data_IF_104009265614
#
_entry.id   IF_104009265614
#
_cell.length_a   1.000
_cell.length_b   1.000
_cell.length_c   1.000
_cell.angle_alpha   90.00
_cell.angle_beta   90.00
_cell.angle_gamma   90.00
#
_symmetry.space_group_name_H-M   'P 1'
#
loop_
_entity.id
_entity.type
_entity.pdbx_description
1 polymer ?
#
# COMPACT_ATOMS: atom_id res chain seq x y z
N UNK A 1 37.41 -9.73 35.14
CA UNK A 1 38.23 -10.17 33.58
C UNK A 1 37.30 -11.61 33.31
N UNK A 2 36.06 -11.84 32.76
CA UNK A 2 35.34 -12.93 32.41
C UNK A 2 35.58 -13.20 30.66
N UNK A 3 36.53 -13.96 30.21
CA UNK A 3 36.09 -14.26 29.05
C UNK A 3 35.41 -14.95 28.53
N UNK A 4 34.15 -14.50 27.98
CA UNK A 4 33.56 -15.35 27.25
C UNK A 4 33.94 -15.68 25.77
N UNK A 5 33.94 -17.22 26.12
CA UNK A 5 34.40 -18.34 25.18
C UNK A 5 33.36 -18.34 23.99
N UNK A 6 33.58 -18.01 23.33
CA UNK A 6 32.21 -18.42 21.76
C UNK A 6 33.03 -19.46 21.24
N UNK A 7 32.24 -20.27 21.09
CA UNK A 7 32.80 -21.54 20.00
C UNK A 7 31.75 -21.86 18.92
N UNK A 8 31.95 -21.00 18.12
CA UNK A 8 31.24 -21.52 16.63
C UNK A 8 32.09 -22.04 15.55
N UNK A 9 31.23 -23.53 15.87
CA UNK A 9 31.81 -24.86 14.82
C UNK A 9 30.57 -24.58 13.79
N UNK A 10 31.51 -24.45 13.00
CA UNK A 10 31.07 -24.45 11.35
C UNK A 10 31.13 -25.65 10.81
N UNK A 11 29.93 -26.17 10.64
CA UNK A 11 29.90 -27.69 9.06
C UNK A 11 28.21 -27.37 9.07
N UNK A 12 28.05 -27.15 7.98
CA UNK A 12 26.58 -27.65 7.30
C UNK A 12 25.57 -28.28 8.15
N UNK A 13 24.61 -27.18 7.99
CA UNK A 13 23.27 -28.02 8.49
C UNK A 13 22.89 -28.01 9.40
N UNK A 14 22.64 -27.06 10.96
CA UNK A 14 21.69 -27.61 11.65
C UNK A 14 22.00 -25.96 12.81
N UNK A 15 21.42 -24.62 12.34
CA UNK A 15 21.08 -23.97 13.07
C UNK A 15 20.61 -23.94 14.56
N UNK A 16 21.37 -24.03 15.84
CA UNK A 16 20.79 -24.00 17.26
C UNK A 16 21.23 -22.72 17.29
N UNK A 17 19.80 -21.79 17.92
CA UNK A 17 19.66 -21.12 18.66
C UNK A 17 19.43 -21.24 20.29
N UNK A 18 20.51 -20.91 21.03
CA UNK A 18 19.88 -20.88 22.60
C UNK A 18 19.56 -19.90 22.90
N UNK A 19 18.20 -19.44 23.46
CA UNK A 19 18.14 -17.95 24.09
C UNK A 19 17.76 -18.53 25.68
N UNK A 20 18.59 -17.69 26.38
CA UNK A 20 18.54 -17.29 27.61
C UNK A 20 17.58 -16.24 28.36
N UNK A 21 16.41 -16.59 29.15
CA UNK A 21 15.42 -15.78 29.48
C UNK A 21 16.32 -15.16 31.25
N UNK A 22 16.10 -13.97 31.54
CA UNK A 22 17.09 -13.50 32.10
C UNK A 22 16.75 -14.00 33.86
N UNK A 23 15.95 -14.88 34.23
CA UNK A 23 15.76 -15.91 35.24
C UNK A 23 16.53 -17.68 34.78
N UNK A 24 17.26 -17.38 33.94
CA UNK A 24 17.64 -18.76 33.93
C UNK A 24 17.68 -20.00 33.32
N UNK A 25 16.36 -19.95 33.07
CA UNK A 25 16.14 -21.12 32.61
C UNK A 25 16.40 -21.41 30.71
N UNK A 26 16.93 -22.50 30.67
CA UNK A 26 17.20 -22.37 28.89
C UNK A 26 15.82 -23.06 28.29
N UNK A 27 15.98 -22.73 27.26
CA UNK A 27 14.46 -23.32 26.20
C UNK A 27 15.30 -23.65 25.15
N UNK A 28 15.39 -24.98 24.80
CA UNK A 28 16.06 -25.36 23.66
C UNK A 28 14.73 -25.59 22.35
N UNK A 29 14.93 -25.34 21.31
CA UNK A 29 14.42 -25.24 20.38
C UNK A 29 14.94 -25.63 18.88
N UNK A 30 14.54 -26.62 18.62
CA UNK A 30 15.17 -27.45 16.99
C UNK A 30 14.15 -26.88 16.12
N UNK A 31 14.60 -26.68 14.92
CA UNK A 31 14.29 -26.39 13.54
C UNK A 31 14.63 -27.55 12.87
N UNK A 32 13.82 -28.61 11.88
CA UNK A 32 14.15 -29.23 10.69
C UNK A 32 13.59 -28.47 9.56
N UNK A 33 14.92 -28.68 8.80
CA UNK A 33 14.92 -27.72 7.00
C UNK A 33 15.07 -29.02 6.55
N UNK A 34 14.27 -29.93 6.60
CA UNK A 34 13.54 -31.04 5.35
C UNK A 34 12.38 -31.10 5.10
N UNK A 35 11.90 -30.19 3.96
CA UNK A 35 10.43 -31.05 3.65
C UNK A 35 10.52 -30.17 2.01
N UNK A 36 10.58 -31.11 0.88
CA UNK A 36 10.03 -30.52 -0.68
C UNK A 36 8.51 -30.28 -0.40
N UNK A 37 7.87 -28.93 -0.73
CA UNK A 37 6.51 -28.52 -0.36
C UNK A 37 5.70 -28.36 -1.51
N UNK A 38 5.03 -29.51 -2.23
CA UNK A 38 3.95 -29.18 -3.39
C UNK A 38 3.46 -28.35 -2.96
N UNK A 39 2.28 -27.72 -4.08
CA UNK A 39 1.48 -26.48 -3.97
C UNK A 39 0.42 -26.09 -3.31
N UNK A 40 0.15 -27.39 -2.90
CA UNK A 40 -0.86 -27.80 -1.59
C UNK A 40 -0.64 -26.97 -0.24
N UNK A 41 0.58 -26.23 0.23
CA UNK A 41 0.84 -25.94 1.61
C UNK A 41 0.75 -24.56 1.70
N UNK A 42 -0.14 -24.06 0.99
CA UNK A 42 -0.44 -22.27 0.91
C UNK A 42 -1.90 -22.73 1.91
N UNK A 43 -2.78 -23.02 1.79
CA UNK A 43 -3.82 -23.23 2.25
C UNK A 43 -3.80 -23.42 3.62
N UNK A 44 -3.08 -23.80 4.18
CA UNK A 44 -2.71 -24.04 5.74
C UNK A 44 -1.92 -22.81 6.71
N UNK A 45 -1.33 -21.85 5.52
CA UNK A 45 -0.76 -20.92 6.26
C UNK A 45 -1.78 -19.63 6.44
N UNK A 46 -1.78 -18.99 7.65
CA UNK A 46 -2.41 -18.00 7.90
C UNK A 46 -2.25 -17.04 6.77
N UNK A 47 -3.26 -16.14 6.07
CA UNK A 47 -3.37 -15.39 5.34
C UNK A 47 -2.94 -14.10 5.70
N UNK A 48 -2.03 -13.34 5.24
CA UNK A 48 -1.25 -12.41 5.04
C UNK A 48 -2.13 -11.09 4.78
N UNK A 49 -2.45 -10.40 5.25
CA UNK A 49 -3.75 -8.56 5.12
C UNK A 49 -2.47 -8.19 4.16
N UNK A 50 -2.17 -7.45 2.66
CA UNK A 50 -1.91 -6.61 2.27
C UNK A 50 -2.97 -5.30 1.71
N UNK A 51 -2.39 -4.08 2.14
CA UNK A 51 -3.02 -3.34 2.35
C UNK A 51 -3.10 -1.65 2.08
N UNK A 52 -3.30 -0.67 1.83
CA UNK A 52 -2.87 0.60 1.48
C UNK A 52 -3.78 1.21 2.98
N UNK A 53 -3.57 3.06 2.74
CA UNK A 53 -4.00 3.78 3.70
C UNK A 53 -5.93 3.93 4.28
N UNK A 54 -6.59 4.48 4.61
CA UNK A 54 -7.71 4.15 5.14
C UNK A 54 -9.07 5.06 4.44
N UNK A 55 -8.47 6.24 3.51
CA UNK A 55 -9.26 6.77 2.04
C UNK A 55 -8.21 6.74 1.24
N UNK A 56 -8.28 4.57 0.06
CA UNK A 56 -7.80 4.34 -0.78
C UNK A 56 -7.58 5.08 -1.66
N UNK A 57 -6.91 5.34 -2.40
CA UNK A 57 -6.89 5.78 -3.85
C UNK A 57 -6.74 4.73 -4.37
N UNK A 58 -6.07 4.87 -6.01
CA UNK A 58 -5.77 3.98 -6.96
C UNK A 58 -4.46 3.38 -6.82
N UNK A 59 -3.65 4.24 -6.06
CA UNK A 59 -2.42 3.86 -5.78
C UNK A 59 -2.46 2.57 -4.37
N UNK A 60 -2.68 3.31 -3.36
CA UNK A 60 -3.27 2.16 -2.12
C UNK A 60 -3.78 0.67 -3.00
N UNK A 61 -4.81 0.67 -3.32
CA UNK A 61 -5.50 -0.33 -3.95
C UNK A 61 -4.68 -1.12 -5.33
N UNK A 62 -4.20 -0.40 -5.94
CA UNK A 62 -3.35 -1.16 -7.08
C UNK A 62 -2.13 -1.27 -6.73
N UNK A 63 -1.34 -0.91 -6.06
CA UNK A 63 -0.19 -1.84 -4.95
C UNK A 63 -0.37 -2.51 -4.47
N UNK A 64 -1.47 -2.70 -3.23
CA UNK A 64 -1.87 -4.25 -2.62
C UNK A 64 -2.21 -5.23 -3.22
N UNK A 65 -3.27 -4.60 -4.56
CA UNK A 65 -3.22 -5.93 -5.77
C UNK A 65 -1.88 -6.54 -6.58
N UNK A 66 -1.17 -5.22 -7.01
CA UNK A 66 0.25 -5.73 -7.53
C UNK A 66 1.15 -6.94 -6.53
N UNK A 67 1.44 -6.10 -5.44
CA UNK A 67 1.87 -6.67 -4.57
C UNK A 67 1.77 -8.00 -3.71
N UNK A 68 0.12 -7.92 -3.90
CA UNK A 68 -0.35 -9.30 -3.45
C UNK A 68 0.14 -10.61 -4.68
N UNK A 69 -0.19 -10.25 -5.92
CA UNK A 69 0.43 -10.95 -6.82
C UNK A 69 1.86 -11.55 -7.01
N UNK A 70 2.88 -10.38 -6.10
CA UNK A 70 4.25 -10.50 -5.98
C UNK A 70 4.37 -11.68 -5.21
N UNK A 71 3.87 -11.29 -3.94
CA UNK A 71 4.04 -12.12 -2.74
C UNK A 71 3.41 -13.85 -3.44
N UNK A 72 2.48 -14.42 -3.65
CA UNK A 72 2.17 -15.03 -4.24
C UNK A 72 2.48 -16.07 -4.79
N UNK A 73 3.75 -15.09 -5.71
CA UNK A 73 4.47 -15.85 -6.69
C UNK A 73 5.90 -16.30 -6.03
N UNK A 74 5.66 -15.70 -5.05
CA UNK A 74 7.11 -16.35 -3.87
C UNK A 74 6.83 -17.24 -2.66
N UNK A 75 5.01 -17.77 -3.13
CA UNK A 75 4.77 -18.60 -1.67
C UNK A 75 4.56 -18.01 -0.67
N UNK A 76 4.12 -17.02 -0.56
CA UNK A 76 3.45 -16.33 0.88
C UNK A 76 2.19 -16.05 0.52
N UNK A 77 1.41 -17.05 1.43
CA UNK A 77 -0.11 -16.88 1.61
C UNK A 77 -0.85 -14.94 2.00
N UNK A 78 -0.85 -14.54 1.00
CA UNK A 78 -0.97 -12.91 0.84
C UNK A 78 -2.45 -12.52 0.26
N UNK A 79 -3.00 -11.54 0.69
CA UNK A 79 -4.42 -11.09 0.49
C UNK A 79 -4.59 -9.60 0.51
N UNK A 80 -4.85 -8.93 -0.90
CA UNK A 80 -5.25 -7.63 -1.11
C UNK A 80 -6.31 -7.40 -0.27
N UNK A 81 -6.48 -6.04 0.74
CA UNK A 81 -7.64 -5.53 1.44
C UNK A 81 -7.67 -4.06 1.00
N UNK A 82 -9.00 -3.36 1.37
CA UNK A 82 -9.20 -2.12 1.41
C UNK A 82 -9.45 -1.80 2.76
N UNK A 83 -9.32 -0.12 3.19
CA UNK A 83 -9.42 0.07 4.58
C UNK A 83 -10.38 0.99 4.66
N UNK A 84 -11.20 1.51 3.24
CA UNK A 84 -12.19 2.69 3.57
C UNK A 84 -13.16 2.12 1.72
N UNK A 85 -13.77 3.00 1.73
CA UNK A 85 -14.56 2.75 0.55
C UNK A 85 -13.89 3.34 -1.02
N UNK A 86 -13.85 3.07 -1.76
CA UNK A 86 -13.09 3.05 -3.06
C UNK A 86 -13.51 4.48 -3.75
N UNK A 87 -12.62 5.35 -4.11
CA UNK A 87 -13.05 6.62 -4.86
C UNK A 87 -13.20 6.12 -6.52
N UNK A 88 -14.39 7.00 -7.18
CA UNK A 88 -14.79 6.78 -8.20
C UNK A 88 -13.59 6.80 -9.44
N UNK A 89 -12.27 7.35 -9.16
CA UNK A 89 -10.84 6.76 -10.52
C UNK A 89 -10.95 5.31 -9.77
N UNK A 90 -10.95 4.78 -8.70
CA UNK A 90 -10.35 3.54 -8.40
C UNK A 90 -11.51 2.52 -8.77
N UNK A 91 -12.80 3.03 -8.71
CA UNK A 91 -13.32 2.11 -9.30
C UNK A 91 -13.63 2.27 -10.86
N UNK A 92 -13.29 2.90 -11.22
CA UNK A 92 -13.39 2.76 -13.09
C UNK A 92 -11.78 2.06 -13.21
N UNK A 93 -10.77 1.92 -12.85
CA UNK A 93 -9.56 1.47 -12.84
C UNK A 93 -10.07 -0.28 -12.91
N UNK A 94 -10.75 -0.62 -11.31
CA UNK A 94 -10.93 -1.96 -11.50
C UNK A 94 -11.99 -2.91 -12.46
N UNK A 95 -13.05 -1.77 -12.76
CA UNK A 95 -13.47 -1.76 -14.40
C UNK A 95 -13.17 -1.83 -15.43
N UNK A 96 -12.12 -1.15 -15.80
CA UNK A 96 -11.82 -0.75 -17.04
C UNK A 96 -10.84 -2.36 -16.76
N UNK A 97 -9.91 -2.68 -15.68
CA UNK A 97 -8.84 -3.39 -15.76
C UNK A 97 -9.76 -5.05 -15.27
N UNK A 98 -10.77 -5.40 -15.09
CA UNK A 98 -11.41 -6.63 -14.68
C UNK A 98 -10.77 -7.31 -13.96
N UNK A 99 -10.51 -6.38 -12.56
CA UNK A 99 -9.79 -6.92 -11.22
C UNK A 99 -10.82 -6.71 -10.42
N UNK A 100 -10.62 -8.17 -9.63
CA UNK A 100 -11.54 -7.99 -8.91
C UNK A 100 -11.05 -6.98 -7.21
N UNK A 101 -12.48 -5.99 -7.04
CA UNK A 101 -12.15 -5.26 -5.59
C UNK A 101 -11.82 -5.96 -4.70
N UNK A 102 -10.53 -5.24 -4.09
CA UNK A 102 -10.00 -6.18 -2.90
C UNK A 102 -11.64 -5.98 -1.60
N UNK A 103 -11.69 -6.72 -1.04
CA UNK A 103 -12.69 -7.11 0.24
C UNK A 103 -12.13 -5.95 1.34
N UNK A 104 -13.34 -5.05 1.92
CA UNK A 104 -12.88 -4.22 3.33
C UNK A 104 -12.05 -5.07 4.25
N UNK A 105 -10.91 -4.62 4.90
CA UNK A 105 -10.24 -5.45 6.01
C UNK A 105 -11.21 -5.59 7.26
N UNK A 106 -11.37 -7.20 7.70
CA UNK A 106 -12.32 -7.11 8.97
C UNK A 106 -11.58 -6.41 10.13
N UNK A 107 -12.65 -5.78 11.12
CA UNK A 107 -12.09 -4.90 12.33
C UNK A 107 -11.67 -5.58 13.42
N UNK A 108 -11.77 -7.03 13.07
CA UNK A 108 -11.83 -8.00 14.21
C UNK A 108 -10.27 -8.65 14.06
N UNK A 109 -9.52 -8.60 13.37
CA UNK A 109 -8.02 -9.56 13.09
C UNK A 109 -7.51 -9.61 14.44
N UNK A 110 -7.06 -10.74 14.64
CA UNK A 110 -7.02 -10.99 15.70
C UNK A 110 -4.65 -10.02 15.95
N UNK A 111 -4.60 -9.88 17.35
CA UNK A 111 -3.67 -9.24 17.81
C UNK A 111 -2.31 -9.89 17.85
N UNK A 112 -1.52 -9.75 17.02
CA UNK A 112 -0.14 -10.02 16.53
C UNK A 112 -0.54 -11.03 15.57
N UNK A 113 -1.25 -10.67 14.29
CA UNK A 113 -1.58 -10.71 12.71
C UNK A 113 -0.83 -10.40 12.54
N UNK A 114 0.02 -10.77 11.34
CA UNK A 114 1.14 -10.19 10.70
C UNK A 114 0.04 -9.14 9.40
N UNK A 115 0.89 -8.59 9.08
CA UNK A 115 0.74 -7.38 7.70
C UNK A 115 1.55 -6.67 7.04
N UNK A 116 1.09 -6.77 6.10
CA UNK A 116 1.90 -5.97 5.01
C UNK A 116 1.21 -4.30 4.55
N UNK A 117 1.81 -3.05 4.73
CA UNK A 117 1.38 -2.32 4.66
C UNK A 117 2.13 -1.54 2.67
N UNK A 118 1.25 -0.97 2.63
CA UNK A 118 1.39 -0.51 0.54
C UNK A 118 0.99 1.28 1.10
N UNK A 119 2.08 2.00 0.47
CA UNK A 119 1.15 3.60 0.07
C UNK A 119 0.91 4.08 1.16
N UNK A 120 1.34 3.55 2.84
CA UNK A 120 1.50 4.64 3.55
C UNK A 120 2.75 3.58 5.16
N UNK A 121 3.13 4.05 5.68
CA UNK A 121 3.71 3.88 7.04
C UNK A 121 3.18 4.80 8.22
N UNK A 122 2.02 5.85 8.53
CA UNK A 122 1.76 6.49 9.40
C UNK A 122 0.75 5.62 9.84
N UNK A 123 0.97 5.60 11.06
CA UNK A 123 -0.29 4.97 12.21
C UNK A 123 -1.81 5.48 11.82
N UNK A 124 -1.54 7.10 12.18
CA UNK A 124 -3.37 7.38 11.85
C UNK A 124 -3.90 6.94 10.38
N UNK A 125 -3.04 6.77 9.49
CA UNK A 125 -3.54 6.58 8.15
C UNK A 125 -4.28 5.29 7.78
N UNK A 126 -3.73 4.06 9.10
CA UNK A 126 -4.01 3.06 8.50
C UNK A 126 -4.87 2.44 9.54
N UNK A 127 -4.94 1.38 9.71
CA UNK A 127 -6.11 0.47 10.65
C UNK A 127 -5.88 0.64 12.04
N UNK A 128 -6.66 1.36 12.89
CA UNK A 128 -7.21 1.52 14.28
C UNK A 128 -6.35 1.19 15.31
N UNK A 129 -5.69 -0.75 14.95
CA UNK A 129 -5.18 -1.57 15.65
C UNK A 129 -4.00 -1.90 14.99
N UNK A 130 -3.26 -1.32 14.22
CA UNK A 130 -2.06 -1.60 13.73
C UNK A 130 -1.00 -1.33 14.97
N UNK A 131 -0.99 -0.83 15.69
CA UNK A 131 0.20 -0.77 16.87
C UNK A 131 0.33 -2.41 17.50
N UNK A 132 -1.17 -3.05 17.37
CA UNK A 132 -1.08 -4.72 18.00
C UNK A 132 -0.95 -5.78 16.65
N UNK A 133 -0.34 -5.61 15.56
CA UNK A 133 -0.36 -6.20 14.30
C UNK A 133 1.10 -6.42 14.37
N UNK A 134 1.75 -7.82 13.56
CA UNK A 134 3.02 -7.60 13.49
C UNK A 134 3.26 -6.99 11.85
N UNK A 135 3.92 -5.45 12.05
CA UNK A 135 3.83 -5.54 10.49
C UNK A 135 5.31 -5.99 10.16
N UNK A 136 5.16 -6.72 9.04
CA UNK A 136 6.43 -7.68 8.07
C UNK A 136 7.00 -6.85 6.95
N UNK A 137 6.21 -6.29 6.56
CA UNK A 137 6.48 -5.58 5.01
C UNK A 137 5.90 -4.13 4.76
N UNK A 138 6.78 -3.62 4.88
CA UNK A 138 6.25 -1.55 4.25
C UNK A 138 7.00 -1.26 2.86
N UNK A 139 5.85 -1.27 1.85
CA UNK A 139 6.31 -0.78 0.13
C UNK A 139 5.68 0.79 0.50
N UNK A 140 6.63 2.00 0.48
CA UNK A 140 6.14 3.25 -0.19
C UNK A 140 6.93 4.06 -0.68
N UNK A 141 6.43 5.28 -1.17
CA UNK A 141 7.37 6.51 -1.69
C UNK A 141 6.86 7.91 -0.73
N UNK A 142 6.15 8.08 0.31
CA UNK A 142 6.30 8.93 1.42
C UNK A 142 7.24 8.98 2.13
N UNK A 143 7.20 10.21 2.72
CA UNK A 143 8.35 10.33 4.20
C UNK A 143 7.84 9.13 5.13
N UNK A 144 8.93 8.54 5.58
CA UNK A 144 8.79 7.85 6.94
C UNK A 144 8.27 8.97 8.05
N UNK A 145 6.86 8.84 8.86
CA UNK A 145 6.58 9.26 10.07
C UNK A 145 6.44 8.03 10.96
N UNK A 146 5.32 8.13 12.48
CA UNK A 146 5.72 7.02 13.37
C UNK A 146 5.92 5.79 13.69
N UNK A 147 6.17 4.69 12.04
CA UNK A 147 6.40 3.74 12.07
C UNK A 147 7.28 3.13 13.22
N UNK A 148 6.50 2.00 13.72
CA UNK A 148 7.49 1.49 14.67
C UNK A 148 7.41 0.03 14.87
N UNK A 149 8.10 -0.98 15.17
CA UNK A 149 8.06 -2.21 14.98
C UNK A 149 9.18 -3.06 16.12
N UNK A 150 7.99 -4.50 16.42
CA UNK A 150 9.19 -4.93 17.59
C UNK A 150 10.35 -6.40 16.86
N UNK A 151 9.55 -6.50 15.83
CA UNK A 151 11.11 -7.31 15.16
C UNK A 151 11.35 -6.46 13.98
N UNK A 152 12.77 -7.00 12.96
CA UNK A 152 12.83 -6.58 12.16
C UNK A 152 11.92 -6.90 11.35
N UNK A 153 11.97 -5.56 10.21
CA UNK A 153 10.58 -5.70 8.99
C UNK A 153 11.39 -4.90 7.88
N UNK A 154 10.77 -5.87 6.63
CA UNK A 154 11.18 -5.59 5.63
C UNK A 154 10.86 -3.96 5.01
N UNK A 155 11.90 -3.00 4.63
CA UNK A 155 11.34 -1.52 4.40
C UNK A 155 11.61 -1.56 2.98
N UNK A 156 11.05 -1.01 2.14
CA UNK A 156 11.21 -0.60 0.85
C UNK A 156 10.70 0.68 0.35
N UNK A 157 11.67 1.97 0.72
CA UNK A 157 10.88 3.16 0.38
C UNK A 157 11.94 3.63 -0.58
N UNK A 158 11.56 4.35 -1.67
CA UNK A 158 12.07 5.04 -2.59
C UNK A 158 11.60 6.56 -2.88
N UNK A 159 12.10 7.71 -3.48
CA UNK A 159 11.10 9.01 -3.36
C UNK A 159 10.66 9.44 -5.08
N UNK A 160 9.91 8.40 -5.38
CA UNK A 160 9.45 8.22 -6.77
C UNK A 160 8.15 8.78 -6.54
N UNK A 161 7.36 8.81 -7.41
CA UNK A 161 5.97 9.16 -8.10
C UNK A 161 4.69 8.55 -7.00
N UNK A 162 5.21 7.62 -7.31
CA UNK A 162 3.60 6.65 -6.75
C UNK A 162 4.68 4.95 -6.61
N UNK A 163 4.33 4.84 -5.27
CA UNK A 163 4.31 3.17 -4.58
C UNK A 163 4.40 2.06 -5.72
N UNK A 164 3.68 1.96 -6.63
CA UNK A 164 3.13 0.85 -7.81
C UNK A 164 4.68 1.01 -8.46
N UNK A 165 5.03 2.26 -8.31
CA UNK A 165 6.59 2.24 -9.17
C UNK A 165 7.81 0.96 -8.74
N UNK A 166 7.90 1.62 -7.39
CA UNK A 166 8.39 0.56 -6.30
C UNK A 166 8.06 -1.17 -6.25
N UNK A 167 7.18 -1.36 -6.74
CA UNK A 167 6.47 -2.53 -6.99
C UNK A 167 6.84 -3.15 -8.35
N UNK A 168 6.89 -2.15 -9.48
CA UNK A 168 7.31 -2.81 -10.75
C UNK A 168 8.76 -3.11 -10.37
N UNK A 169 9.75 -2.22 -10.29
CA UNK A 169 10.65 -2.70 -9.99
C UNK A 169 11.30 -3.46 -8.54
N UNK A 170 10.46 -4.13 -8.26
CA UNK A 170 10.64 -5.02 -7.36
C UNK A 170 10.49 -6.43 -8.08
N UNK A 171 9.30 -6.46 -9.27
CA UNK A 171 8.76 -7.41 -10.10
C UNK A 171 10.65 -7.64 -11.06
N UNK A 172 10.98 -6.17 -11.76
CA UNK A 172 11.72 -6.60 -12.90
C UNK A 172 13.42 -6.95 -11.88
N UNK A 173 13.39 -6.42 -10.86
CA UNK A 173 14.87 -6.91 -10.23
C UNK A 173 14.69 -8.58 -9.94
N UNK A 174 13.46 -9.13 -9.65
CA UNK A 174 13.40 -10.38 -9.36
C UNK A 174 13.19 -11.44 -10.62
N UNK A 175 13.11 -10.74 -11.81
CA UNK A 175 12.84 -11.47 -13.10
C UNK A 175 11.45 -12.18 -13.58
N UNK A 176 10.28 -11.16 -12.85
CA UNK A 176 8.67 -12.19 -12.49
C UNK A 176 7.95 -11.68 -13.76
N UNK A 177 7.05 -11.83 -14.34
CA UNK A 177 6.50 -11.56 -15.56
C UNK A 177 5.43 -10.65 -15.20
N UNK A 178 5.30 -9.98 -15.34
CA UNK A 178 3.86 -8.86 -14.98
C UNK A 178 2.61 -9.38 -15.59
N UNK A 179 1.87 -9.80 -15.36
CA UNK A 179 0.64 -10.13 -16.02
C UNK A 179 -0.25 -8.92 -16.40
N UNK A 180 -0.58 -8.93 -17.44
CA UNK A 180 -1.49 -7.82 -18.28
C UNK A 180 -2.74 -6.82 -17.33
N UNK A 181 -3.43 -7.43 -16.75
CA UNK A 181 -4.33 -6.68 -15.27
C UNK A 181 -3.03 -5.90 -14.58
N UNK A 182 -2.16 -6.80 -13.61
CA UNK A 182 -1.11 -6.06 -13.13
C UNK A 182 -0.25 -4.90 -13.44
N UNK A 183 -0.09 -5.02 -14.49
CA UNK A 183 0.62 -3.93 -15.33
C UNK A 183 -0.39 -2.65 -15.81
N UNK A 184 -1.44 -3.07 -15.89
CA UNK A 184 -2.71 -2.02 -15.99
C UNK A 184 -2.93 -1.10 -14.92
N UNK A 185 -3.10 -1.90 -13.72
CA UNK A 185 -3.39 -1.79 -12.28
C UNK A 185 -1.75 -0.48 -11.75
N UNK A 186 -0.57 -0.83 -12.50
CA UNK A 186 0.27 -0.59 -11.70
C UNK A 186 0.49 1.04 -12.68
N UNK A 187 0.49 1.05 -14.28
CA UNK A 187 0.48 2.36 -14.57
C UNK A 187 -1.37 3.15 -14.42
N UNK A 188 -2.11 2.53 -14.15
CA UNK A 188 -2.95 3.80 -13.89
C UNK A 188 -2.88 4.21 -12.25
N UNK A 189 -2.03 3.61 -11.21
CA UNK A 189 -1.32 3.85 -10.07
C UNK A 189 -0.42 5.10 -10.40
N UNK A 190 0.40 5.11 -11.07
CA UNK A 190 1.05 5.89 -11.65
C UNK A 190 0.67 7.48 -12.28
N UNK A 191 -0.38 6.99 -13.04
CA UNK A 191 -1.06 8.17 -13.60
C UNK A 191 -1.73 8.90 -12.78
N UNK A 192 -2.16 8.09 -11.73
CA UNK A 192 -3.16 8.85 -10.66
C UNK A 192 -2.53 9.84 -9.72
N UNK A 193 -1.26 9.08 -8.72
CA UNK A 193 -0.54 10.30 -8.34
C UNK A 193 0.91 10.85 -8.84
N UNK A 194 0.70 10.54 -10.25
CA UNK A 194 1.60 12.23 -11.30
C UNK A 194 0.95 12.66 -11.74
N UNK A 195 -0.34 12.50 -11.63
CA UNK A 195 -1.72 13.09 -12.76
C UNK A 195 -1.06 13.58 -14.06
N UNK A 196 -0.54 12.36 -14.45
CA UNK A 196 -0.12 11.96 -15.54
C UNK A 196 0.62 12.60 -15.98
N UNK A 197 2.51 12.65 -14.78
CA UNK A 197 3.10 12.88 -15.09
C UNK A 197 3.64 14.10 -14.91
N UNK A 198 2.35 14.95 -14.60
CA UNK A 198 2.48 16.65 -14.31
C UNK A 198 2.74 17.29 -12.82
N UNK A 199 2.94 16.04 -11.54
CA UNK A 199 2.93 16.97 -10.79
C UNK A 199 4.38 16.41 -10.14
N UNK A 200 5.07 17.71 -9.31
CA UNK A 200 6.67 17.54 -8.72
C UNK A 200 6.79 16.15 -7.91
N UNK A 201 6.73 15.39 -7.83
CA UNK A 201 6.75 14.21 -7.09
C UNK A 201 7.06 13.51 -8.20
N UNK A 202 6.83 13.31 -9.66
CA UNK A 202 7.26 12.67 -10.96
C UNK A 202 8.42 12.93 -10.95
N UNK A 203 8.80 11.08 -10.99
CA UNK A 203 10.63 10.85 -11.96
C UNK A 203 11.06 9.78 -13.28
N UNK A 204 12.17 10.34 -13.57
CA UNK A 204 12.37 9.10 -14.25
C UNK A 204 11.97 7.82 -14.47
N UNK A 205 12.19 7.00 -12.94
CA UNK A 205 11.85 5.93 -13.12
C UNK A 205 10.06 5.28 -13.31
N UNK A 206 9.22 6.52 -12.69
CA UNK A 206 7.60 6.35 -13.11
C UNK A 206 7.79 6.22 -14.61
N UNK A 207 8.13 7.37 -15.58
CA UNK A 207 8.17 7.36 -16.90
C UNK A 207 8.75 5.72 -17.06
N UNK A 208 10.10 5.30 -17.04
CA UNK A 208 10.79 4.24 -17.19
C UNK A 208 9.62 2.92 -16.91
N UNK A 209 8.88 3.10 -15.76
CA UNK A 209 7.87 1.50 -15.71
C UNK A 209 6.68 1.66 -16.39
N UNK A 210 6.36 2.94 -16.84
CA UNK A 210 4.99 3.03 -17.96
C UNK A 210 5.41 2.78 -19.20
N UNK A 211 6.74 3.38 -19.73
CA UNK A 211 6.96 2.63 -20.78
C UNK A 211 7.48 1.64 -20.74
N UNK A 212 7.90 0.71 -20.00
CA UNK A 212 8.27 -1.08 -19.73
C UNK A 212 6.89 -1.81 -19.88
N UNK A 213 5.68 -1.55 -18.84
CA UNK A 213 5.12 -1.67 -18.77
C UNK A 213 3.39 -1.62 -19.92
N UNK A 214 4.02 -0.77 -20.56
CA UNK A 214 2.48 0.16 -21.67
C UNK A 214 2.09 -1.34 -22.67
N UNK A 215 3.68 -1.69 -23.45
CA UNK A 215 3.71 -3.16 -24.12
C UNK A 215 2.85 -4.25 -23.64
N UNK A 216 2.67 -4.14 -22.56
CA UNK A 216 2.41 -5.47 -21.20
C UNK A 216 0.63 -5.20 -21.40
N UNK A 217 0.39 -4.20 -20.83
CA UNK A 217 -0.78 -3.63 -20.32
C UNK A 217 -2.77 -2.92 -21.67
N UNK A 218 -1.46 -3.43 -22.71
CA UNK A 218 -2.06 -3.15 -24.18
C UNK A 218 -2.78 -1.84 -23.99
N UNK A 219 -2.68 -1.57 -23.32
CA UNK A 219 -3.48 0.46 -23.27
C UNK A 219 -2.94 1.27 -24.22
N UNK A 220 -4.00 1.21 -25.58
CA UNK A 220 -3.45 1.78 -26.77
C UNK A 220 -3.33 3.14 -26.74
N UNK A 221 -3.86 3.96 -25.76
CA UNK A 221 -3.86 5.42 -26.29
C UNK A 221 -3.80 5.98 -24.21
N UNK A 222 -2.83 5.97 -24.06
CA UNK A 222 -2.47 6.10 -22.16
C UNK A 222 -3.14 7.58 -22.03
N UNK A 223 -2.93 8.39 -23.16
CA UNK A 223 -3.87 9.92 -22.71
C UNK A 223 -5.33 9.93 -22.51
N UNK A 224 -5.62 9.11 -23.43
CA UNK A 224 -7.23 9.12 -23.67
C UNK A 224 -7.58 8.22 -22.35
N UNK A 225 -7.12 7.29 -21.99
CA UNK A 225 -6.98 6.67 -20.72
C UNK A 225 -7.23 7.60 -19.56
N UNK A 226 -5.97 8.20 -19.60
CA UNK A 226 -5.86 9.02 -18.14
C UNK A 226 -6.85 9.79 -18.14
N UNK A 227 -7.52 10.68 -19.76
CA UNK A 227 -8.31 11.58 -19.35
C UNK A 227 -10.02 11.06 -19.02
N UNK A 228 -10.30 9.53 -19.47
CA UNK A 228 -11.48 9.14 -18.73
C UNK A 228 -11.75 8.85 -17.07
N UNK A 229 -9.92 8.20 -16.84
CA UNK A 229 -9.48 8.13 -15.72
C UNK A 229 -9.88 9.39 -14.68
N UNK A 230 -9.37 10.64 -14.91
CA UNK A 230 -9.30 11.72 -14.28
C UNK A 230 -11.24 12.32 -14.45
N UNK A 231 -11.70 11.75 -15.65
CA UNK A 231 -13.02 12.61 -15.53
C UNK A 231 -13.75 11.61 -14.63
N UNK A 232 -13.61 10.14 -14.07
CA UNK A 232 -14.49 9.38 -13.54
C UNK A 232 -14.06 10.26 -11.40
N UNK A 233 -12.40 10.54 -11.45
CA UNK A 233 -12.01 11.17 -10.17
C UNK A 233 -12.59 12.83 -9.96
N UNK A 234 -13.37 13.35 -11.17
CA UNK A 234 -14.03 14.74 -11.10
C UNK A 234 -15.77 14.56 -11.04
N UNK A 235 -15.98 13.35 -11.08
CA UNK A 235 -17.48 13.08 -10.83
C UNK A 235 -17.76 13.27 -9.74
N UNK A 236 -18.48 14.34 -8.98
CA UNK A 236 -18.51 14.62 -7.76
C UNK A 236 -20.58 14.34 -7.62
N UNK A 237 -21.09 13.92 -8.42
CA UNK A 237 -22.45 13.31 -7.95
C UNK A 237 -22.80 12.53 -7.61
N UNK A 238 -23.72 12.18 -6.78
CA UNK A 238 -23.90 11.63 -5.24
C UNK A 238 -23.51 12.42 -3.91
N UNK A 239 -22.40 12.73 -4.19
CA UNK A 239 -21.25 13.34 -2.85
C UNK A 239 -21.92 14.55 -2.37
N UNK A 240 -22.62 14.37 -0.67
CA UNK A 240 -22.97 15.75 -0.05
C UNK A 240 -21.36 16.58 -0.12
N UNK A 241 -21.55 17.98 -0.23
CA UNK A 241 -20.62 19.29 0.88
C UNK A 241 -19.59 17.98 1.25
N UNK A 242 -19.89 17.66 2.88
CA UNK A 242 -19.34 17.52 3.73
C UNK A 242 -18.22 16.22 2.88
N UNK A 243 -19.08 15.19 2.20
CA UNK A 243 -18.07 14.11 1.67
C UNK A 243 -16.63 14.70 0.79
N UNK A 244 -17.01 15.80 -0.53
CA UNK A 244 -16.21 16.29 -0.92
C UNK A 244 -15.58 16.64 -0.53
N UNK A 245 -15.44 17.66 0.82
CA UNK A 245 -14.16 18.09 1.55
C UNK A 245 -13.56 16.80 2.23
N UNK A 246 -13.81 15.84 2.28
CA UNK A 246 -13.39 14.40 3.09
C UNK A 246 -12.80 13.62 1.86
N UNK A 247 -13.04 13.30 0.95
CA UNK A 247 -12.30 12.72 -0.31
C UNK A 247 -10.53 12.49 -0.17
N UNK A 248 -10.13 13.89 0.01
CA UNK A 248 -8.61 14.25 0.16
C UNK A 248 -8.52 14.95 1.05
N UNK A 249 -9.13 14.56 1.96
CA UNK A 249 -8.93 15.51 3.73
C UNK A 249 -7.68 14.94 4.21
N UNK A 250 -6.40 15.75 4.90
CA UNK A 250 -5.30 15.86 5.81
C UNK A 250 -5.60 16.55 7.09
N UNK A 251 -5.20 15.91 7.89
CA UNK A 251 -4.75 16.90 8.82
C UNK A 251 -3.08 16.85 9.46
N UNK A 252 -2.63 18.25 9.72
CA UNK A 252 -1.72 18.83 9.97
C UNK A 252 -1.55 19.41 11.14
N UNK A 253 -0.54 18.98 12.17
CA UNK A 253 0.13 19.83 13.35
C UNK A 253 1.32 21.27 12.86
N UNK A 254 0.74 22.50 12.47
CA UNK A 254 2.00 23.27 12.37
C UNK A 254 2.22 24.40 13.69
N UNK A 255 2.99 24.79 14.55
CA UNK A 255 3.69 25.46 15.37
C UNK A 255 2.62 25.36 16.44
N UNK A 256 1.98 24.23 17.04
CA UNK A 256 0.68 23.35 17.92
C UNK A 256 -0.55 23.84 17.69
N UNK A 257 -0.75 24.65 16.36
CA UNK A 257 -1.88 24.59 15.62
C UNK A 257 -2.06 23.12 14.71
N UNK A 258 -3.16 22.74 14.98
CA UNK A 258 -4.33 21.85 13.95
C UNK A 258 -4.66 22.77 13.11
N UNK A 259 -4.46 22.04 11.82
CA UNK A 259 -4.70 22.53 10.64
C UNK A 259 -5.23 21.37 9.70
N UNK A 260 -6.46 21.53 8.89
CA UNK A 260 -7.12 20.67 7.91
C UNK A 260 -7.76 21.10 6.56
N UNK A 261 -6.51 20.12 5.52
CA UNK A 261 -6.44 20.47 4.28
C UNK A 261 -7.64 19.55 3.41
N UNK A 262 -8.66 19.94 2.65
CA UNK A 262 -9.47 19.36 1.82
C UNK A 262 -8.97 19.45 0.63
N UNK A 263 -8.72 18.72 -0.25
CA UNK A 263 -8.30 18.55 -1.74
C UNK A 263 -9.52 17.85 -2.79
N UNK A 264 -10.43 18.46 -3.92
CA UNK A 264 -11.31 18.08 -4.58
C UNK A 264 -10.78 18.30 -6.00
N UNK A 265 -9.98 17.08 -6.87
CA UNK A 265 -9.89 17.78 -8.34
C UNK A 265 -10.85 17.75 -9.06
N UNK A 266 -11.29 18.67 -9.73
CA UNK A 266 -12.12 18.35 -11.17
C UNK A 266 -11.63 19.14 -12.45
N UNK A 267 -12.17 18.59 -13.23
CA UNK A 267 -12.70 18.81 -14.69
C UNK A 267 -13.45 19.91 -14.39
N UNK A 268 -14.17 20.26 -13.59
CA UNK A 268 -15.55 20.95 -14.37
C UNK A 268 -16.00 22.19 -13.04
N UNK A 269 -14.82 23.22 -13.27
CA UNK A 269 -14.32 23.98 -11.75
C UNK A 269 -15.75 24.62 -11.27
N UNK A 270 -16.39 25.09 -12.25
CA UNK A 270 -17.79 25.85 -12.08
C UNK A 270 -19.08 25.16 -11.39
N UNK A 271 -18.74 23.44 -11.40
CA UNK A 271 -19.93 23.18 -10.15
C UNK A 271 -19.01 23.38 -9.14
N UNK A 272 -18.30 23.40 -8.93
CA UNK A 272 -17.06 23.53 -7.07
C UNK A 272 -17.41 25.07 -7.18
N UNK A 273 -17.26 25.78 -7.51
CA UNK A 273 -17.54 27.12 -7.46
C UNK A 273 -18.79 27.20 -7.20
N UNK A 274 -20.12 26.84 -7.85
CA UNK A 274 -21.58 26.93 -7.63
C UNK A 274 -21.35 26.72 -6.25
N UNK A 275 -21.17 25.91 -5.61
CA UNK A 275 -20.99 25.21 -4.12
C UNK A 275 -20.20 25.97 -2.71
N UNK A 276 -19.02 26.57 -3.24
CA UNK A 276 -18.46 27.47 -2.65
C UNK A 276 -19.38 27.70 -1.27
N UNK A 277 -20.48 28.27 -1.03
CA UNK A 277 -21.34 28.56 0.46
C UNK A 277 -21.29 27.58 0.65
N UNK A 278 -21.75 26.25 0.12
CA UNK A 278 -22.07 24.91 0.78
C UNK A 278 -20.93 24.42 1.58
N UNK A 279 -19.76 24.46 1.10
CA UNK A 279 -18.55 23.90 1.26
C UNK A 279 -17.77 24.60 2.25
N UNK A 280 -17.77 26.14 2.43
CA UNK A 280 -17.74 26.93 3.69
C UNK A 280 -18.52 26.80 4.82
N UNK A 281 -19.72 26.61 4.73
CA UNK A 281 -20.27 25.95 5.36
C UNK A 281 -20.32 24.52 5.98
N UNK A 282 -20.02 23.47 5.61
CA UNK A 282 -20.11 22.01 5.65
C UNK A 282 -18.61 22.19 6.47
N UNK A 283 -17.30 23.04 6.04
CA UNK A 283 -15.76 23.18 6.62
C UNK A 283 -16.11 23.59 7.81
N UNK A 284 -17.01 24.90 8.18
CA UNK A 284 -17.07 25.28 9.49
C UNK A 284 -17.96 24.27 10.83
N UNK A 285 -18.17 23.13 10.16
CA UNK A 285 -19.44 22.05 10.54
C UNK A 285 -18.61 21.13 10.87
N UNK A 286 -16.81 21.27 10.42
CA UNK A 286 -15.92 20.09 10.77
C UNK A 286 -15.30 20.23 12.04
N UNK A 287 -15.49 19.94 13.51
CA UNK A 287 -14.97 19.65 14.53
C UNK A 287 -14.20 19.86 14.36
N UNK A 288 -12.76 20.07 13.98
CA UNK A 288 -11.20 19.89 14.02
C UNK A 288 -10.87 19.61 15.69
#
# INVERSE_FOLDING_TARGET
MFVHRFLILTTIGLLFATVLNVQGKAIITVADSSSEHTDTDLENLPEIPVFGHTNPDTDAIGSAIAYTAYLREHKTNAKAYRLGTLNKETLYVLNYTGAEMPPLLPDNIANGSQVILVDHNESPQSMKNLKYMQVIRVVDHHKIGDLTTVFPVYLRFEPVGCAATVLAKTFFENNFKIKRTIAQLIISAIISDTLYFRTASTTADDHYVVEKLQGISEIKDLEAYSTEMFKAKSDLSGYTTRQILLLDYKSYVFNGQSWGIGVADTWYPDFLFNLKKLLAQSLAGLKM
#
